data_IF_247636184858
#
_entry.id   IF_247636184858
#
_cell.length_a   1.000
_cell.length_b   1.000
_cell.length_c   1.000
_cell.angle_alpha   90.00
_cell.angle_beta   90.00
_cell.angle_gamma   90.00
#
_symmetry.space_group_name_H-M   'P 1'
#
loop_
_entity.id
_entity.type
_entity.pdbx_description
1 polymer ?
#
# COMPACT_ATOMS: atom_id res chain seq x y z
N UNK A 1 5.82 -59.98 3.45
CA UNK A 1 5.05 -58.95 4.06
C UNK A 1 5.87 -59.03 5.54
N UNK A 2 6.61 -58.27 5.52
CA UNK A 2 6.93 -57.56 6.61
C UNK A 2 6.52 -56.41 7.42
N UNK A 3 5.90 -57.08 8.91
CA UNK A 3 4.88 -56.27 9.54
C UNK A 3 6.00 -55.22 10.13
N UNK A 4 5.58 -53.83 10.51
CA UNK A 4 6.80 -52.52 10.98
C UNK A 4 6.53 -53.45 12.44
N UNK A 5 7.70 -53.16 13.16
CA UNK A 5 7.66 -53.59 14.64
C UNK A 5 7.41 -52.00 15.27
N UNK A 6 6.72 -52.41 16.12
CA UNK A 6 6.10 -51.18 16.58
C UNK A 6 6.97 -51.24 18.23
N UNK A 7 7.61 -49.78 18.31
CA UNK A 7 8.61 -49.61 19.44
C UNK A 7 7.90 -50.13 20.79
N UNK A 8 8.39 -50.41 21.71
CA UNK A 8 7.60 -50.40 23.07
C UNK A 8 7.57 -49.57 23.62
N UNK A 9 6.37 -49.08 24.71
CA UNK A 9 6.09 -48.67 25.52
C UNK A 9 7.55 -47.81 26.33
N UNK A 10 8.91 -48.81 26.74
CA UNK A 10 9.92 -48.19 27.39
C UNK A 10 10.98 -47.62 26.33
N UNK A 11 10.87 -47.86 24.81
CA UNK A 11 11.74 -47.03 24.17
C UNK A 11 11.30 -45.62 23.80
N UNK A 12 9.69 -46.01 23.81
CA UNK A 12 9.14 -44.52 23.38
C UNK A 12 8.98 -43.31 24.61
N UNK A 13 9.39 -44.26 25.74
CA UNK A 13 9.31 -43.16 27.25
C UNK A 13 10.47 -42.57 27.40
N UNK A 14 11.62 -43.54 26.93
CA UNK A 14 13.14 -43.06 26.38
C UNK A 14 13.26 -42.14 25.67
N UNK A 15 12.91 -42.04 24.37
CA UNK A 15 12.40 -40.91 23.24
C UNK A 15 12.39 -39.94 23.80
N UNK A 16 11.10 -39.52 24.72
CA UNK A 16 10.41 -38.43 24.83
C UNK A 16 11.49 -37.92 26.18
N UNK A 17 11.94 -38.59 26.90
CA UNK A 17 12.84 -37.80 28.00
C UNK A 17 14.01 -37.57 27.25
N UNK A 18 14.56 -38.16 25.93
CA UNK A 18 15.86 -37.07 25.23
C UNK A 18 15.50 -36.25 24.66
N UNK A 19 14.19 -36.25 24.05
CA UNK A 19 13.68 -34.84 23.41
C UNK A 19 13.73 -33.94 24.09
N UNK A 20 12.68 -34.15 25.60
CA UNK A 20 12.72 -33.27 26.53
C UNK A 20 14.21 -32.25 27.31
N UNK A 21 15.21 -33.38 27.65
CA UNK A 21 16.38 -33.10 27.48
C UNK A 21 17.22 -32.27 27.07
N UNK A 22 17.10 -33.09 25.79
CA UNK A 22 17.58 -31.66 24.32
C UNK A 22 17.42 -30.42 24.27
N UNK A 23 15.88 -30.12 24.30
CA UNK A 23 14.93 -28.82 24.06
C UNK A 23 15.02 -27.88 25.38
N UNK A 24 15.41 -28.53 26.91
CA UNK A 24 16.00 -28.07 27.84
C UNK A 24 17.74 -27.26 27.89
N UNK A 25 17.87 -28.23 27.42
CA UNK A 25 19.39 -27.92 26.76
C UNK A 25 19.52 -26.78 25.54
N UNK A 26 18.75 -27.05 24.90
CA UNK A 26 18.83 -25.83 23.84
C UNK A 26 18.21 -24.57 24.20
N UNK A 27 16.74 -24.83 24.93
CA UNK A 27 16.19 -23.17 25.49
C UNK A 27 17.60 -22.72 26.50
N UNK A 28 18.28 -23.45 27.42
CA UNK A 28 19.16 -22.99 28.30
C UNK A 28 20.37 -22.41 27.71
N UNK A 29 20.86 -23.00 26.51
CA UNK A 29 21.69 -22.22 25.55
C UNK A 29 21.55 -21.14 24.98
N UNK A 30 20.17 -20.81 24.38
CA UNK A 30 19.60 -19.28 24.07
C UNK A 30 19.41 -18.59 25.10
N UNK A 31 19.09 -18.99 26.14
CA UNK A 31 19.49 -18.25 27.44
C UNK A 31 20.42 -17.43 27.26
N UNK A 32 21.66 -17.90 27.12
CA UNK A 32 22.77 -17.53 27.55
C UNK A 32 24.00 -16.84 26.50
N UNK A 33 23.21 -17.15 25.45
CA UNK A 33 23.72 -16.06 24.12
C UNK A 33 23.89 -14.87 24.90
N UNK A 34 25.06 -14.28 24.18
CA UNK A 34 25.20 -12.75 24.11
C UNK A 34 24.05 -11.52 23.21
N UNK A 35 23.64 -10.89 23.42
CA UNK A 35 22.80 -10.23 22.83
C UNK A 35 22.73 -10.06 21.65
N UNK A 36 23.91 -9.57 21.23
CA UNK A 36 24.21 -9.31 19.46
C UNK A 36 24.04 -11.04 18.15
N UNK A 37 24.34 -11.79 19.26
CA UNK A 37 23.68 -13.33 18.51
C UNK A 37 22.59 -13.49 18.92
N UNK A 38 21.92 -13.04 19.71
CA UNK A 38 20.61 -13.55 20.34
C UNK A 38 19.35 -12.44 18.82
N UNK A 39 19.63 -11.48 18.94
CA UNK A 39 19.19 -10.57 17.81
C UNK A 39 19.06 -10.91 16.24
N UNK A 40 20.53 -11.78 15.66
CA UNK A 40 20.96 -12.51 14.63
C UNK A 40 19.83 -13.38 14.24
N UNK A 41 20.06 -14.47 15.67
CA UNK A 41 18.88 -15.41 15.22
C UNK A 41 17.32 -15.32 15.41
N UNK A 42 17.07 -14.24 16.13
CA UNK A 42 15.53 -13.96 16.09
C UNK A 42 15.74 -12.85 14.72
N UNK A 43 16.30 -12.46 14.23
CA UNK A 43 16.32 -11.82 13.05
C UNK A 43 15.52 -12.56 11.49
N UNK A 44 16.12 -13.92 11.60
CA UNK A 44 16.05 -14.89 10.33
C UNK A 44 14.54 -15.49 10.98
N UNK A 45 13.70 -15.07 11.87
CA UNK A 45 12.39 -15.75 12.23
C UNK A 45 11.51 -14.75 11.51
N UNK A 46 10.45 -15.58 11.15
CA UNK A 46 8.97 -14.57 10.49
C UNK A 46 8.71 -13.18 11.77
N UNK A 47 8.04 -12.15 10.98
CA UNK A 47 7.95 -11.20 11.85
C UNK A 47 6.39 -11.36 12.57
N UNK A 48 5.91 -12.33 12.32
CA UNK A 48 4.51 -12.44 13.01
C UNK A 48 4.87 -13.77 14.04
N UNK A 49 5.94 -14.26 14.19
CA UNK A 49 6.22 -15.10 15.10
C UNK A 49 6.93 -14.43 16.30
N UNK A 50 7.80 -13.55 15.70
CA UNK A 50 8.69 -12.75 16.75
C UNK A 50 7.49 -12.14 17.71
N UNK A 51 6.28 -11.37 16.87
CA UNK A 51 5.55 -10.58 17.49
C UNK A 51 4.27 -11.87 18.64
N UNK A 52 3.89 -12.90 18.05
CA UNK A 52 2.95 -13.21 18.51
C UNK A 52 3.78 -14.98 19.48
N UNK A 53 4.52 -15.11 19.23
CA UNK A 53 5.56 -16.27 20.56
C UNK A 53 6.76 -16.05 20.80
N UNK A 54 7.30 -15.10 20.09
CA UNK A 54 9.28 -15.01 20.79
C UNK A 54 9.06 -13.72 21.87
N UNK A 55 7.93 -13.04 21.67
CA UNK A 55 7.70 -11.50 22.82
C UNK A 55 7.53 -12.68 24.36
N UNK A 56 6.69 -13.07 24.15
CA UNK A 56 6.27 -14.40 25.50
C UNK A 56 6.25 -14.99 26.01
N UNK A 57 7.97 -15.77 25.51
CA UNK A 57 9.00 -16.41 26.26
C UNK A 57 9.68 -15.67 27.75
N UNK A 58 10.22 -14.91 27.26
CA UNK A 58 10.34 -14.15 28.83
C UNK A 58 10.73 -12.99 28.41
N UNK A 59 11.14 -11.67 29.89
CA UNK A 59 11.50 -10.22 29.91
C UNK A 59 12.31 -10.31 28.86
N UNK A 60 13.21 -10.78 28.46
CA UNK A 60 14.76 -10.27 27.80
C UNK A 60 14.35 -10.79 26.09
N UNK A 61 14.00 -11.41 25.49
CA UNK A 61 13.10 -11.54 24.35
C UNK A 61 11.89 -10.85 23.85
N UNK A 62 11.43 -10.31 24.85
CA UNK A 62 10.36 -9.44 25.23
C UNK A 62 11.36 -8.19 24.72
N UNK A 63 12.04 -7.50 25.47
CA UNK A 63 12.69 -6.42 25.39
C UNK A 63 13.70 -6.39 23.98
N UNK A 64 14.32 -7.41 23.45
CA UNK A 64 14.83 -7.29 22.26
C UNK A 64 13.43 -7.42 21.25
N UNK A 65 12.21 -7.69 21.53
CA UNK A 65 11.51 -8.10 20.34
C UNK A 65 10.25 -6.69 20.24
N UNK A 66 10.42 -5.94 21.08
CA UNK A 66 9.85 -4.67 21.42
C UNK A 66 11.01 -3.50 21.10
N UNK A 67 12.38 -4.07 21.30
CA UNK A 67 13.94 -3.10 20.47
C UNK A 67 13.72 -2.79 19.38
N UNK A 68 14.05 -1.39 19.12
CA UNK A 68 14.76 -1.06 17.47
C UNK A 68 15.53 -1.80 16.92
N UNK A 69 16.71 -2.15 17.35
CA UNK A 69 18.12 -2.91 17.01
C UNK A 69 17.27 -4.01 16.13
N UNK A 70 16.52 -4.90 16.64
CA UNK A 70 15.97 -6.38 15.88
C UNK A 70 14.77 -6.04 14.58
N UNK A 71 14.17 -4.65 14.55
CA UNK A 71 13.54 -4.33 13.76
C UNK A 71 14.63 -3.65 12.13
N UNK A 72 15.10 -2.78 13.17
CA UNK A 72 16.77 -2.39 12.31
C UNK A 72 17.22 -3.74 11.28
N UNK A 73 17.50 -4.51 12.20
CA UNK A 73 18.32 -5.60 11.09
C UNK A 73 17.65 -6.61 10.49
N UNK A 74 16.12 -6.40 10.84
CA UNK A 74 15.29 -7.25 9.53
C UNK A 74 14.54 -6.58 8.68
N UNK A 75 14.93 -4.66 8.87
CA UNK A 75 14.85 -4.00 7.48
C UNK A 75 15.96 -4.43 6.40
N UNK A 76 17.31 -4.21 7.26
CA UNK A 76 18.37 -4.22 6.47
C UNK A 76 18.63 -5.76 5.70
N UNK A 77 18.57 -6.67 6.53
CA UNK A 77 18.32 -8.49 5.99
C UNK A 77 17.51 -8.14 4.65
N UNK A 78 16.39 -7.36 4.51
CA UNK A 78 14.97 -7.85 3.73
C UNK A 78 15.17 -6.22 2.67
N UNK A 79 15.71 -5.39 2.64
CA UNK A 79 16.54 -4.25 1.49
C UNK A 79 15.56 -3.24 1.97
N UNK A 80 14.57 -3.28 2.82
CA UNK A 80 14.10 -2.27 3.40
C UNK A 80 14.21 -0.72 3.58
N UNK A 81 15.50 -0.85 3.84
CA UNK A 81 16.55 0.09 4.28
C UNK A 81 18.00 -0.50 3.95
N UNK A 82 19.35 0.49 3.13
CA UNK A 82 20.56 0.39 2.87
C UNK A 82 21.18 0.00 4.13
N UNK A 83 22.38 -0.98 3.60
CA UNK A 83 23.50 -1.50 5.08
C UNK A 83 23.75 0.38 5.18
N UNK A 84 24.07 0.67 6.50
CA UNK A 84 24.76 1.46 6.74
C UNK A 84 23.66 3.08 7.29
N UNK A 85 22.54 3.45 6.51
CA UNK A 85 21.94 4.12 6.29
C UNK A 85 20.38 3.78 7.71
N UNK A 86 21.07 4.02 8.95
CA UNK A 86 20.42 4.34 9.69
C UNK A 86 19.88 5.09 10.37
N UNK A 87 18.60 5.54 10.25
CA UNK A 87 18.29 7.12 10.84
C UNK A 87 17.86 6.92 12.24
N UNK A 88 19.38 6.96 12.76
CA UNK A 88 19.33 7.10 14.44
C UNK A 88 18.71 7.68 14.93
N UNK A 89 17.34 8.87 14.09
CA UNK A 89 16.39 9.24 14.86
C UNK A 89 14.84 8.51 14.94
N UNK A 90 14.68 7.30 14.08
CA UNK A 90 13.80 6.80 14.30
C UNK A 90 13.60 5.85 15.31
N UNK A 91 12.46 6.18 16.29
CA UNK A 91 12.23 5.15 17.51
C UNK A 91 11.69 3.99 17.17
N UNK A 92 11.04 3.71 15.74
CA UNK A 92 9.95 2.66 15.44
C UNK A 92 9.52 2.09 14.40
N UNK A 93 10.91 1.62 14.24
CA UNK A 93 11.57 0.47 13.40
C UNK A 93 10.52 -0.58 13.69
N UNK A 94 9.77 -1.44 13.99
CA UNK A 94 8.88 -2.30 13.98
C UNK A 94 7.84 -1.75 13.64
N UNK A 95 7.54 -0.70 13.70
CA UNK A 95 6.41 -0.40 12.70
C UNK A 95 6.28 0.12 11.39
N UNK A 96 7.77 0.41 11.34
CA UNK A 96 8.33 0.75 10.05
C UNK A 96 8.09 -0.12 9.06
N UNK A 97 8.69 -1.52 9.90
CA UNK A 97 8.91 -2.98 8.76
C UNK A 97 7.61 -3.46 8.72
N UNK A 98 6.45 -3.34 9.46
CA UNK A 98 5.38 -3.98 9.17
C UNK A 98 4.35 -2.83 7.90
N UNK A 99 4.61 -1.71 8.13
CA UNK A 99 4.28 -0.49 6.51
C UNK A 99 5.01 -0.91 5.82
N UNK A 100 6.47 -0.97 5.67
CA UNK A 100 7.00 -0.79 4.46
C UNK A 100 6.66 -2.39 3.53
N UNK A 101 6.76 -3.39 4.47
CA UNK A 101 5.64 -4.92 4.14
C UNK A 101 4.21 -4.77 3.13
N UNK A 102 3.91 -3.87 3.60
CA UNK A 102 2.23 -3.89 3.39
C UNK A 102 2.31 -2.53 2.37
N UNK A 103 2.97 -1.74 2.02
CA UNK A 103 3.29 -0.81 0.58
C UNK A 103 2.58 -0.94 -0.47
N UNK A 104 1.68 -1.15 -0.85
CA UNK A 104 1.19 -1.10 -1.96
C UNK A 104 -0.08 -0.17 -2.57
N UNK A 105 -0.57 -0.51 -3.69
CA UNK A 105 -1.50 0.28 -3.83
C UNK A 105 -2.67 -0.33 -3.42
N UNK A 106 -3.79 0.75 -2.75
CA UNK A 106 -4.85 0.60 -2.29
C UNK A 106 -6.43 0.49 -3.57
N UNK A 107 -5.93 0.91 -4.51
CA UNK A 107 -6.70 1.23 -5.16
C UNK A 107 -7.07 0.00 -6.47
N UNK A 108 -7.87 -0.24 -6.65
CA UNK A 108 -8.09 -1.56 -7.21
C UNK A 108 -8.50 -1.08 -9.06
N UNK A 109 -8.31 -2.01 -9.97
CA UNK A 109 -8.32 -1.55 -11.66
C UNK A 109 -7.91 -0.31 -11.71
N UNK A 110 -6.60 0.53 -11.57
CA UNK A 110 -6.09 1.90 -11.62
C UNK A 110 -5.49 2.31 -13.08
N UNK A 111 -5.65 1.78 -13.64
CA UNK A 111 -5.24 1.45 -15.32
C UNK A 111 -6.74 0.87 -16.44
N UNK A 112 -7.78 0.43 -15.86
CA UNK A 112 -8.81 -0.16 -16.55
C UNK A 112 -8.47 -1.51 -17.03
N UNK A 113 -7.89 -2.07 -16.57
CA UNK A 113 -7.36 -3.50 -17.23
C UNK A 113 -8.83 -4.64 -17.29
N UNK A 114 -9.30 -4.06 -16.29
CA UNK A 114 -10.85 -4.39 -15.93
C UNK A 114 -12.16 -3.46 -15.82
N UNK A 115 -11.98 -3.00 -16.96
CA UNK A 115 -12.98 -2.14 -17.35
C UNK A 115 -13.07 -0.78 -16.67
N UNK A 116 -14.61 -0.58 -15.25
CA UNK A 116 -14.77 0.02 -14.83
C UNK A 116 -14.72 -0.89 -13.35
N UNK A 117 -14.49 -1.99 -13.24
CA UNK A 117 -14.67 -2.85 -12.06
C UNK A 117 -13.95 -2.15 -10.91
N UNK A 118 -13.91 -2.02 -9.72
CA UNK A 118 -13.81 -1.29 -8.84
C UNK A 118 -14.11 -0.43 -8.15
N UNK A 119 -14.25 0.46 -9.59
CA UNK A 119 -14.70 2.09 -9.27
C UNK A 119 -16.32 2.14 -8.92
N UNK A 120 -16.34 2.97 -8.32
CA UNK A 120 -18.46 3.28 -7.42
C UNK A 120 -18.26 5.04 -7.98
N UNK A 121 -19.66 5.18 -7.86
CA UNK A 121 -20.17 6.62 -8.14
C UNK A 121 -19.83 6.99 -9.30
N UNK A 122 -20.22 5.70 -10.46
CA UNK A 122 -19.73 6.17 -11.73
C UNK A 122 -20.88 7.03 -12.67
N UNK A 123 -20.52 8.51 -12.71
CA UNK A 123 -21.33 9.66 -13.30
C UNK A 123 -20.66 9.09 -14.78
N UNK A 124 -21.64 8.86 -16.05
CA UNK A 124 -21.44 8.64 -17.10
C UNK A 124 -21.69 10.44 -17.97
N UNK A 125 -21.03 11.15 -18.15
CA UNK A 125 -21.46 12.47 -18.83
C UNK A 125 -21.48 12.00 -20.54
N UNK A 126 -22.25 13.08 -21.01
CA UNK A 126 -22.07 12.43 -22.47
C UNK A 126 -22.17 11.08 -22.98
N UNK A 127 -21.09 10.72 -23.77
CA UNK A 127 -21.32 9.02 -23.95
C UNK A 127 -20.57 8.27 -22.59
N UNK A 128 -20.46 8.93 -22.28
CA UNK A 128 -20.08 8.15 -20.58
C UNK A 128 -18.49 8.20 -20.84
N UNK A 129 -17.97 7.23 -19.85
CA UNK A 129 -16.53 6.74 -19.60
C UNK A 129 -16.05 5.63 -20.50
N UNK A 130 -14.99 5.41 -21.30
CA UNK A 130 -14.68 4.64 -21.97
C UNK A 130 -13.34 3.83 -21.64
N UNK A 131 -12.40 2.63 -21.73
CA UNK A 131 -11.32 2.64 -21.40
C UNK A 131 -10.46 1.84 -22.98
N UNK A 132 -9.55 2.76 -22.76
CA UNK A 132 -8.70 2.86 -24.33
C UNK A 132 -6.96 2.30 -23.99
N UNK A 133 -6.78 1.93 -25.16
CA UNK A 133 -5.02 1.44 -24.62
C UNK A 133 -3.91 2.84 -25.37
N UNK A 134 -3.02 2.63 -24.63
CA UNK A 134 -2.16 4.03 -24.99
C UNK A 134 -1.53 3.61 -26.43
N UNK A 135 -0.91 4.48 -26.78
CA UNK A 135 -1.10 6.41 -26.47
C UNK A 135 -2.83 6.57 -27.35
N UNK A 136 -3.70 5.77 -27.47
CA UNK A 136 -4.79 6.30 -28.37
C UNK A 136 -4.95 7.50 -29.33
N UNK A 137 -5.71 7.79 -29.84
CA UNK A 137 -5.95 8.62 -30.98
C UNK A 137 -5.65 9.99 -31.09
N UNK A 138 -4.49 11.04 -31.65
CA UNK A 138 -4.26 12.08 -31.07
C UNK A 138 -3.38 11.90 -28.96
N UNK A 139 -3.04 10.82 -28.75
CA UNK A 139 -2.60 10.71 -27.30
C UNK A 139 -0.65 10.42 -27.88
N UNK A 140 -0.65 10.46 -25.80
CA UNK A 140 1.25 10.32 -26.29
C UNK A 140 0.90 9.17 -25.14
N UNK A 141 2.21 8.71 -25.32
CA UNK A 141 3.02 7.42 -24.91
C UNK A 141 2.93 7.91 -23.00
N UNK A 142 3.00 6.66 -22.26
CA UNK A 142 3.05 6.51 -20.96
C UNK A 142 4.12 6.34 -20.56
N UNK A 143 5.40 7.00 -20.50
CA UNK A 143 6.77 6.66 -20.32
C UNK A 143 7.10 6.49 -19.01
N UNK A 144 6.57 6.97 -17.77
CA UNK A 144 6.49 6.22 -16.29
C UNK A 144 6.48 5.33 -15.98
N UNK A 145 5.69 4.35 -16.51
CA UNK A 145 5.27 3.07 -15.96
C UNK A 145 5.47 1.63 -17.02
N UNK A 146 6.52 1.21 -17.41
CA UNK A 146 6.17 0.52 -18.69
C UNK A 146 5.06 -0.97 -18.79
N UNK A 147 4.20 -1.28 -17.31
CA UNK A 147 3.29 -1.64 -17.34
C UNK A 147 2.29 -1.28 -17.51
N UNK A 148 1.78 0.04 -17.52
CA UNK A 148 0.86 0.47 -17.52
C UNK A 148 0.11 0.41 -19.72
N UNK A 149 -1.07 0.04 -19.71
CA UNK A 149 -1.28 -0.33 -21.07
C UNK A 149 -2.63 0.08 -21.69
N UNK A 150 -3.66 0.66 -21.22
CA UNK A 150 -4.67 1.33 -20.79
C UNK A 150 -4.69 2.22 -20.08
N UNK A 151 -5.95 3.41 -20.26
CA UNK A 151 -6.45 4.31 -19.55
C UNK A 151 -8.14 4.80 -19.86
N UNK A 152 -8.73 5.39 -18.89
CA UNK A 152 -9.67 5.98 -18.75
C UNK A 152 -10.33 7.67 -19.75
N UNK A 153 -10.58 7.33 -20.63
CA UNK A 153 -11.14 8.24 -20.92
C UNK A 153 -12.51 9.03 -21.12
N UNK A 154 -13.24 10.31 -20.83
CA UNK A 154 -13.93 11.03 -20.33
C UNK A 154 -14.82 11.72 -22.04
N UNK A 155 -15.99 11.95 -21.69
CA UNK A 155 -17.09 12.35 -23.11
C UNK A 155 -16.86 13.73 -22.45
N UNK A 156 -18.17 14.47 -23.16
CA UNK A 156 -18.10 15.67 -23.53
C UNK A 156 -19.04 16.85 -22.76
N UNK A 157 -19.35 15.63 -21.34
CA UNK A 157 -20.23 16.41 -19.92
C UNK A 157 -19.12 15.27 -18.86
N UNK A 158 -19.07 15.95 -18.36
CA UNK A 158 -18.74 15.60 -16.86
C UNK A 158 -18.98 13.70 -16.32
N UNK A 159 -17.54 13.32 -16.97
CA UNK A 159 -18.05 12.01 -16.04
C UNK A 159 -16.72 11.94 -14.69
N UNK A 160 -17.36 11.11 -13.80
CA UNK A 160 -16.87 10.75 -12.74
C UNK A 160 -16.79 9.82 -12.11
N UNK A 161 -16.00 9.10 -11.32
CA UNK A 161 -16.05 7.68 -10.33
C UNK A 161 -15.13 7.54 -9.49
N UNK A 162 -15.20 7.28 -8.39
CA UNK A 162 -14.49 6.99 -7.38
C UNK A 162 -14.54 5.44 -6.58
N UNK A 163 -13.52 5.92 -5.43
CA UNK A 163 -13.15 4.32 -4.93
C UNK A 163 -13.38 4.68 -3.17
N UNK A 164 -14.10 3.88 -2.47
CA UNK A 164 -13.79 3.89 -1.07
C UNK A 164 -12.95 3.01 -0.82
N UNK A 165 -11.69 2.68 0.04
CA UNK A 165 -10.60 2.11 0.72
C UNK A 165 -11.10 2.27 2.02
N UNK A 166 -10.94 1.15 2.78
CA UNK A 166 -11.58 0.53 3.76
C UNK A 166 -10.10 0.62 4.27
N UNK A 167 -9.69 1.00 5.13
CA UNK A 167 -7.83 1.19 5.82
C UNK A 167 -7.90 -0.04 6.66
N UNK A 168 -8.96 -0.15 7.91
CA UNK A 168 -8.78 -1.66 8.33
C UNK A 168 -8.73 -2.74 7.27
N UNK A 169 -9.60 -2.72 6.74
CA UNK A 169 -10.12 -3.83 6.17
C UNK A 169 -8.74 -4.53 5.19
N UNK A 170 -7.59 -3.09 4.80
CA UNK A 170 -6.66 -3.34 3.95
C UNK A 170 -5.74 -3.43 5.22
N UNK A 171 -5.89 -3.45 6.36
CA UNK A 171 -5.17 -4.35 7.40
C UNK A 171 -3.95 -2.81 8.13
N UNK A 172 -4.49 -1.69 8.44
CA UNK A 172 -4.04 -0.96 9.16
C UNK A 172 -5.23 -0.99 10.19
N UNK A 173 -4.49 -0.72 11.53
CA UNK A 173 -5.22 -0.68 12.93
C UNK A 173 -5.61 0.45 13.03
N UNK A 174 -6.88 0.93 13.97
CA UNK A 174 -7.17 1.91 14.37
C UNK A 174 -6.20 3.14 15.44
N UNK A 175 -5.13 2.37 16.42
CA UNK A 175 -4.08 3.00 17.37
C UNK A 175 -3.03 3.41 15.92
N UNK A 176 -2.80 2.68 15.23
CA UNK A 176 -1.87 3.11 14.19
C UNK A 176 -2.40 4.54 13.39
N UNK A 177 -3.68 4.66 12.82
CA UNK A 177 -4.49 5.48 12.28
C UNK A 177 -4.55 6.96 12.81
N UNK A 178 -4.50 6.68 14.57
CA UNK A 178 -5.15 7.80 15.05
C UNK A 178 -4.09 8.60 16.03
N UNK A 179 -2.61 7.31 15.95
CA UNK A 179 -1.48 7.83 17.56
C UNK A 179 -0.34 8.06 16.11
N UNK A 180 -0.20 7.54 15.46
CA UNK A 180 1.27 7.46 14.25
C UNK A 180 0.61 8.21 13.33
N UNK A 181 -0.32 8.28 12.77
CA UNK A 181 -0.83 9.49 11.57
C UNK A 181 0.07 8.59 10.77
N UNK A 182 0.44 7.73 10.04
CA UNK A 182 1.29 7.68 8.65
C UNK A 182 0.78 8.07 7.79
N UNK A 183 1.64 8.53 7.15
CA UNK A 183 1.32 9.93 5.97
C UNK A 183 0.43 8.70 5.44
N UNK A 184 -0.62 9.35 4.51
CA UNK A 184 -0.90 8.99 2.87
C UNK A 184 -0.61 9.56 2.07
N UNK A 185 -0.34 8.66 0.63
CA UNK A 185 -0.06 9.09 -0.25
C UNK A 185 -0.72 9.03 -1.50
N UNK A 186 -1.34 10.03 -2.29
CA UNK A 186 -2.34 9.69 -3.43
C UNK A 186 -1.72 10.56 -4.49
N UNK A 187 -1.53 10.13 -5.78
CA UNK A 187 -1.19 9.82 -7.03
C UNK A 187 -2.56 10.03 -8.30
N UNK A 188 -2.39 10.49 -9.15
CA UNK A 188 -3.09 10.36 -10.17
C UNK A 188 -2.17 11.04 -11.23
N UNK A 189 -2.56 10.50 -12.43
CA UNK A 189 -2.11 10.33 -13.82
C UNK A 189 -2.73 10.99 -14.72
N UNK A 190 -3.09 12.63 -15.55
CA UNK A 190 -3.95 12.74 -16.40
C UNK A 190 -3.57 13.58 -17.29
N UNK A 191 -4.07 13.57 -18.65
CA UNK A 191 -3.46 13.98 -19.89
C UNK A 191 -4.79 14.36 -20.82
N UNK A 192 -4.57 15.06 -21.48
CA UNK A 192 -5.19 15.72 -22.64
C UNK A 192 -5.18 14.77 -24.11
N UNK A 193 -6.40 15.32 -25.04
CA UNK A 193 -5.55 14.91 -26.16
C UNK A 193 -5.29 16.13 -27.31
N UNK A 194 -4.45 15.68 -27.80
CA UNK A 194 -3.34 17.26 -29.08
C UNK A 194 -4.35 18.05 -29.64
N UNK A 195 -5.69 17.44 -30.27
CA UNK A 195 -6.06 17.51 -30.89
C UNK A 195 -7.61 18.08 -30.21
N UNK A 196 -7.99 17.95 -29.21
CA UNK A 196 -9.13 18.94 -28.29
C UNK A 196 -8.57 19.42 -26.53
N UNK A 197 -8.98 20.66 -26.25
CA UNK A 197 -9.01 20.69 -24.55
C UNK A 197 -9.61 20.06 -23.70
N UNK A 198 -9.34 19.86 -22.62
CA UNK A 198 -9.79 19.26 -21.74
C UNK A 198 -9.97 19.56 -20.62
N UNK A 199 -11.15 19.22 -19.30
CA UNK A 199 -10.97 19.80 -18.26
C UNK A 199 -10.87 18.46 -17.14
N UNK A 200 -9.92 18.42 -16.04
CA UNK A 200 -9.65 17.26 -15.58
C UNK A 200 -9.97 17.71 -13.66
N UNK A 201 -10.35 17.01 -13.10
CA UNK A 201 -10.51 17.39 -11.72
C UNK A 201 -10.20 15.99 -10.48
N UNK A 202 -9.53 15.91 -9.69
CA UNK A 202 -9.10 15.35 -8.55
C UNK A 202 -9.49 15.23 -7.05
N UNK A 203 -10.40 14.84 -6.57
CA UNK A 203 -10.93 14.98 -5.18
C UNK A 203 -10.80 14.19 -4.48
N UNK A 204 -9.79 13.74 -3.30
CA UNK A 204 -9.66 12.82 -2.49
C UNK A 204 -9.77 13.33 -1.00
N UNK A 205 -10.80 12.45 -0.06
CA UNK A 205 -11.21 12.78 1.33
C UNK A 205 -10.48 11.19 2.03
N UNK A 206 -10.59 12.14 3.63
CA UNK A 206 -9.89 11.33 4.45
C UNK A 206 -11.29 11.36 5.54
N UNK A 207 -11.95 10.26 5.54
CA UNK A 207 -13.62 9.97 6.26
C UNK A 207 -13.42 9.05 7.58
N UNK A 208 -14.13 9.86 8.59
CA UNK A 208 -14.37 9.09 9.80
C UNK A 208 -14.97 7.80 9.63
N UNK A 209 -15.40 6.84 10.80
CA UNK A 209 -16.20 5.46 10.55
C UNK A 209 -17.62 6.19 10.56
N UNK A 210 -18.05 7.41 10.64
CA UNK A 210 -19.31 7.31 9.78
C UNK A 210 -19.76 8.74 8.76
N UNK A 211 -18.50 8.38 7.67
CA UNK A 211 -18.39 8.99 6.59
C UNK A 211 -17.80 10.96 6.70
N UNK A 212 -17.82 11.00 8.08
CA UNK A 212 -17.95 12.62 8.07
C UNK A 212 -16.26 12.63 7.39
N UNK A 213 -16.12 14.12 7.02
CA UNK A 213 -15.04 14.30 6.00
C UNK A 213 -13.86 15.05 6.88
N UNK A 214 -13.18 14.48 7.55
CA UNK A 214 -11.51 15.26 8.01
C UNK A 214 -10.55 15.92 7.65
N UNK A 215 -10.55 15.47 6.22
CA UNK A 215 -8.87 16.08 5.61
C UNK A 215 -9.68 16.15 4.29
N UNK A 216 -9.32 17.01 3.55
CA UNK A 216 -9.80 17.34 1.63
C UNK A 216 -8.93 17.62 1.31
N UNK A 217 -8.48 16.86 -0.24
CA UNK A 217 -7.57 17.43 -0.76
C UNK A 217 -8.42 17.51 -2.16
N UNK A 218 -8.22 18.97 -2.58
CA UNK A 218 -8.78 18.87 -4.50
C UNK A 218 -7.75 19.72 -5.41
N UNK A 219 -7.90 19.20 -6.36
CA UNK A 219 -7.10 19.99 -7.54
C UNK A 219 -7.83 21.33 -8.12
N UNK A 220 -9.13 21.65 -7.65
CA UNK A 220 -10.12 22.45 -8.64
C UNK A 220 -10.15 21.72 -10.17
N UNK A 221 -10.49 22.50 -10.96
CA UNK A 221 -10.93 22.46 -11.70
C UNK A 221 -9.32 22.31 -12.84
N UNK A 222 -8.49 21.46 -13.45
CA UNK A 222 -7.63 21.69 -14.38
C UNK A 222 -7.69 21.91 -15.61
N UNK A 223 -6.96 22.74 -16.65
CA UNK A 223 -7.73 22.85 -18.21
C UNK A 223 -6.54 22.23 -18.89
N UNK A 224 -6.53 21.40 -19.54
CA UNK A 224 -5.28 21.04 -20.19
C UNK A 224 -5.93 21.65 -21.74
N UNK A 225 -4.99 22.58 -22.31
CA UNK A 225 -5.46 23.13 -23.39
C UNK A 225 -4.80 22.25 -24.52
N UNK A 226 -5.79 22.51 -25.94
CA UNK A 226 -5.62 21.94 -27.09
C UNK A 226 -4.15 22.55 -27.49
N UNK A 227 -3.49 21.48 -28.01
CA UNK A 227 -2.03 21.77 -28.26
C UNK A 227 -0.82 22.10 -27.00
N UNK A 228 -0.96 21.82 -26.25
CA UNK A 228 -0.09 22.59 -25.15
C UNK A 228 1.05 21.55 -25.42
N UNK A 229 2.32 22.25 -25.23
CA UNK A 229 3.91 21.84 -26.52
C UNK A 229 3.94 20.80 -24.85
N UNK A 230 3.01 20.49 -23.45
CA UNK A 230 3.79 19.64 -22.76
C UNK A 230 2.90 18.46 -22.87
N UNK A 231 2.10 18.23 -24.11
CA UNK A 231 0.81 17.07 -24.44
C UNK A 231 0.88 15.89 -23.75
N UNK A 232 1.79 15.31 -22.80
CA UNK A 232 2.24 14.23 -22.08
C UNK A 232 1.66 14.40 -20.66
N UNK A 233 1.69 12.99 -20.27
CA UNK A 233 1.11 12.59 -18.55
C UNK A 233 1.45 13.75 -18.19
N UNK A 234 0.45 14.37 -17.02
CA UNK A 234 1.02 14.80 -16.28
C UNK A 234 0.78 14.25 -14.62
N UNK A 235 1.48 13.90 -13.76
CA UNK A 235 1.41 13.52 -12.44
C UNK A 235 0.70 14.72 -11.28
N UNK A 236 -0.27 14.32 -10.67
CA UNK A 236 -0.42 14.83 -9.10
C UNK A 236 -0.51 14.32 -8.55
N UNK A 237 -0.06 15.03 -7.24
CA UNK A 237 -0.10 13.92 -5.83
C UNK A 237 0.09 15.08 -4.72
N UNK A 238 -0.52 14.23 -3.31
CA UNK A 238 -0.59 14.77 -2.30
C UNK A 238 -0.43 14.31 -1.53
N UNK A 239 0.10 14.47 -0.16
CA UNK A 239 0.21 13.61 1.27
C UNK A 239 -0.40 14.40 2.21
N UNK A 240 -0.95 12.98 2.71
CA UNK A 240 -2.11 13.46 3.80
C UNK A 240 -0.88 13.09 4.93
N UNK A 241 -0.75 14.27 5.83
CA UNK A 241 0.39 14.05 7.36
C UNK A 241 -0.22 14.71 8.66
N UNK A 242 -0.47 14.50 9.23
CA UNK A 242 -0.68 15.06 11.00
C UNK A 242 -2.53 15.67 10.55
N UNK A 243 -3.03 14.07 9.86
CA UNK A 243 -4.71 14.75 9.96
C UNK A 243 -5.46 14.42 10.66
N UNK A 244 -5.06 13.89 12.10
CA UNK A 244 -5.67 14.14 13.38
C UNK A 244 -6.57 12.80 13.23
N UNK A 245 -6.55 12.11 14.48
CA UNK A 245 -7.50 10.65 14.97
C UNK A 245 -8.49 11.05 14.48
N UNK A 246 -9.19 9.28 13.69
CA UNK A 246 -10.87 8.89 13.59
C UNK A 246 -10.47 8.92 12.14
N UNK A 247 -9.34 8.68 11.00
CA UNK A 247 -9.63 8.52 9.59
C UNK A 247 -9.98 6.28 9.27
N UNK A 248 -10.93 6.40 8.74
CA UNK A 248 -10.83 4.88 8.72
C UNK A 248 -11.23 4.73 7.11
N UNK A 249 -11.63 5.95 6.36
CA UNK A 249 -11.71 5.52 5.31
C UNK A 249 -10.86 6.54 4.05
N UNK A 250 -10.52 6.42 2.79
CA UNK A 250 -10.09 7.15 2.08
C UNK A 250 -10.92 7.26 0.53
N UNK A 251 -11.59 7.88 0.61
CA UNK A 251 -12.69 8.53 -0.83
C UNK A 251 -11.27 8.96 -1.73
N UNK A 252 -11.10 8.73 -2.53
CA UNK A 252 -10.57 8.66 -4.08
C UNK A 252 -11.57 8.93 -5.11
N UNK A 253 -11.72 10.12 -5.53
CA UNK A 253 -12.72 10.66 -6.35
C UNK A 253 -11.82 11.68 -7.85
N UNK A 254 -12.30 11.08 -8.94
CA UNK A 254 -11.38 11.65 -10.14
C UNK A 254 -12.44 11.90 -11.56
N UNK A 255 -12.61 13.06 -12.43
CA UNK A 255 -13.26 12.82 -12.97
C UNK A 255 -12.87 14.03 -14.27
N UNK A 256 -13.11 14.00 -15.21
CA UNK A 256 -12.98 15.21 -16.20
C UNK A 256 -14.52 15.48 -17.15
N UNK A 257 -14.26 16.06 -18.48
CA UNK A 257 -14.98 16.64 -19.94
C UNK A 257 -14.21 17.11 -21.10
N UNK A 258 -14.11 16.78 -21.54
CA UNK A 258 -13.82 17.93 -22.70
C UNK A 258 -14.47 19.37 -23.07
N UNK A 259 -13.61 20.53 -23.63
CA UNK A 259 -13.49 21.71 -23.55
C UNK A 259 -13.94 22.26 -24.55
N UNK A 260 -14.40 20.85 -26.21
CA UNK A 260 -15.23 21.69 -27.29
C UNK A 260 -16.32 20.94 -27.05
N UNK A 261 -17.10 20.09 -26.18
CA UNK A 261 -18.49 19.87 -26.38
C UNK A 261 -18.79 18.66 -27.84
N UNK A 262 -17.51 17.96 -28.34
CA UNK A 262 -17.80 16.86 -29.14
C UNK A 262 -18.14 15.75 -28.80
N UNK A 263 -19.08 15.70 -29.68
CA UNK A 263 -19.82 14.13 -29.40
C UNK A 263 -18.41 12.97 -29.28
N UNK A 264 -18.39 11.80 -28.71
CA UNK A 264 -16.98 10.77 -28.51
C UNK A 264 -16.46 11.41 -26.62
N UNK A 265 -15.15 10.67 -27.01
CA UNK A 265 -13.87 10.92 -25.85
C UNK A 265 -12.68 11.67 -26.24
N UNK A 266 -13.48 12.51 -26.20
CA UNK A 266 -12.41 14.22 -26.30
C UNK A 266 -11.75 14.66 -24.73
N UNK A 267 -12.41 14.07 -24.05
CA UNK A 267 -12.41 14.69 -22.48
C UNK A 267 -10.81 14.01 -22.26
N UNK A 268 -10.76 14.14 -20.42
CA UNK A 268 -9.41 13.84 -20.13
C UNK A 268 -9.28 12.38 -19.71
N UNK A 269 -8.33 11.70 -19.76
CA UNK A 269 -7.97 11.01 -20.29
C UNK A 269 -6.89 10.36 -18.54
N UNK A 270 -6.88 9.54 -17.69
CA UNK A 270 -6.89 9.30 -16.51
C UNK A 270 -5.97 7.55 -16.32
N UNK A 271 -5.28 7.64 -15.98
CA UNK A 271 -4.65 6.08 -15.68
C UNK A 271 -3.56 6.38 -14.81
N UNK A 272 -3.48 4.83 -13.87
CA UNK A 272 -2.00 4.69 -12.98
C UNK A 272 -2.49 5.61 -11.50
N UNK A 273 -3.66 5.43 -11.40
CA UNK A 273 -3.99 6.34 -10.02
C UNK A 273 -3.62 5.33 -8.78
N UNK A 274 -3.19 6.08 -7.52
CA UNK A 274 -2.89 5.04 -6.23
C UNK A 274 -2.72 5.99 -5.30
N UNK A 275 -3.20 5.51 -4.27
CA UNK A 275 -2.70 5.38 -3.00
C UNK A 275 -2.41 4.41 -2.22
N UNK A 276 -1.06 5.01 -1.08
CA UNK A 276 -0.58 4.30 -0.46
C UNK A 276 -0.51 4.59 1.01
N UNK A 277 -0.24 3.88 2.06
CA UNK A 277 0.22 4.21 3.26
C UNK A 277 2.06 4.58 3.21
N UNK A 278 2.47 5.25 3.78
CA UNK A 278 4.14 5.27 3.96
C UNK A 278 4.51 5.09 5.42
N UNK A 279 5.57 4.16 5.40
CA UNK A 279 6.06 3.76 6.63
C UNK A 279 6.59 4.95 7.47
#
# INVERSE_FOLDING_TARGET
MGQPEEASPEEACTEERREDEEEEAAAAYLAELPEPLLLRVLAELPAAELVQACRLVCLRWKELVDGAPLWLLKCQQEGLVPEGDADEERDHWQQFYFLSKRRRNLLRNPCGEEDLEGWCDVEHGGDGWRVEELPGDSGVEFTHDDSVKKYFASSFEWCRKAQIIDLQAEGYWEELLDTTQPAIVVKDWYSGRTDAGCLYELTVRLLSEHEDVLAEFTSGQVAVPQDSDDGGWIEISHTFTDYGPGVRFVRFEHGGQDSVYWKGWFGARVTNSSVWVEP
#
